data_IF_877298336506
#
_entry.id   IF_877298336506
#
_cell.length_a   1.000
_cell.length_b   1.000
_cell.length_c   1.000
_cell.angle_alpha   90.00
_cell.angle_beta   90.00
_cell.angle_gamma   90.00
#
_symmetry.space_group_name_H-M   'P 1'
#
loop_
_entity.id
_entity.type
_entity.pdbx_description
1 polymer ?
#
# COMPACT_ATOMS: atom_id res chain seq x y z
N UNK A 1 13.62 -12.81 -18.51
CA UNK A 1 13.33 -11.95 -16.97
C UNK A 1 12.08 -11.16 -17.44
N UNK A 2 10.79 -11.59 -17.40
CA UNK A 2 9.51 -10.07 -17.34
C UNK A 2 9.03 -9.48 -15.88
N UNK A 3 9.63 -8.58 -16.03
CA UNK A 3 9.35 -7.56 -14.60
C UNK A 3 8.00 -6.54 -15.71
N UNK A 4 7.10 -7.15 -15.42
CA UNK A 4 5.97 -6.12 -15.46
C UNK A 4 5.37 -6.00 -13.98
N UNK A 5 6.42 -4.89 -13.65
CA UNK A 5 6.03 -3.90 -12.62
C UNK A 5 4.24 -3.01 -12.76
N UNK A 6 3.57 -3.41 -12.52
CA UNK A 6 2.39 -2.46 -11.61
C UNK A 6 2.07 -1.31 -12.67
N UNK A 7 1.92 -1.27 -13.92
CA UNK A 7 0.95 -0.56 -15.18
C UNK A 7 -0.09 -0.38 -14.18
N UNK A 8 -0.62 0.97 -13.52
CA UNK A 8 -2.17 0.81 -12.88
C UNK A 8 -2.92 1.21 -14.03
N UNK A 9 -3.34 0.39 -14.88
CA UNK A 9 -4.19 0.16 -15.80
C UNK A 9 -5.39 0.67 -14.96
N UNK A 10 -6.49 1.84 -15.78
CA UNK A 10 -7.70 1.92 -15.18
C UNK A 10 -8.53 1.09 -15.13
N UNK A 11 -9.78 1.33 -13.77
CA UNK A 11 -10.50 -0.04 -13.55
C UNK A 11 -11.57 0.00 -14.47
N UNK A 12 -11.67 0.92 -15.80
CA UNK A 12 -12.13 1.24 -16.65
C UNK A 12 -11.92 -0.02 -17.88
N UNK A 13 -10.50 0.20 -17.84
CA UNK A 13 -9.70 -0.80 -19.31
C UNK A 13 -10.33 -2.04 -18.50
N UNK A 14 -10.13 -2.04 -17.49
CA UNK A 14 -10.22 -3.57 -16.77
C UNK A 14 -11.95 -4.18 -16.57
N UNK A 15 -12.73 -3.10 -16.76
CA UNK A 15 -14.14 -3.61 -17.62
C UNK A 15 -14.13 -4.00 -18.37
N UNK A 16 -13.68 -3.33 -19.41
CA UNK A 16 -14.17 -3.56 -20.91
C UNK A 16 -12.97 -4.67 -21.01
N UNK A 17 -12.19 -5.01 -20.83
CA UNK A 17 -11.60 -6.46 -20.80
C UNK A 17 -12.51 -7.62 -20.17
N UNK A 18 -12.98 -7.34 -19.51
CA UNK A 18 -14.09 -8.24 -18.61
C UNK A 18 -15.15 -8.37 -19.53
N UNK A 19 -15.82 -7.31 -20.20
CA UNK A 19 -16.70 -7.44 -21.06
C UNK A 19 -16.78 -8.13 -22.33
N UNK A 20 -15.18 -8.05 -23.56
CA UNK A 20 -14.36 -8.89 -23.75
C UNK A 20 -14.44 -10.51 -23.81
N UNK A 21 -13.91 -10.82 -22.51
CA UNK A 21 -13.76 -12.15 -22.28
C UNK A 21 -15.01 -12.79 -21.91
N UNK A 22 -16.46 -11.91 -21.01
CA UNK A 22 -17.59 -12.55 -21.43
C UNK A 22 -18.02 -13.05 -22.66
N UNK A 23 -17.71 -12.24 -23.57
CA UNK A 23 -17.99 -12.04 -25.37
C UNK A 23 -17.21 -13.38 -26.03
N UNK A 24 -16.44 -14.07 -25.02
CA UNK A 24 -15.52 -15.34 -25.36
C UNK A 24 -13.87 -14.63 -26.33
N UNK A 25 -13.87 -13.54 -26.29
CA UNK A 25 -12.87 -12.72 -26.93
C UNK A 25 -11.32 -13.18 -26.17
N UNK A 26 -10.33 -13.22 -27.33
CA UNK A 26 -9.18 -13.68 -26.43
C UNK A 26 -8.04 -12.70 -26.34
N UNK A 27 -7.28 -12.47 -25.41
CA UNK A 27 -6.57 -11.98 -25.20
C UNK A 27 -5.39 -10.85 -25.72
N UNK A 28 -5.03 -11.41 -27.10
CA UNK A 28 -4.64 -10.37 -28.23
C UNK A 28 -5.00 -9.57 -28.77
N UNK A 29 -6.36 -9.83 -29.00
CA UNK A 29 -8.13 -9.24 -29.62
C UNK A 29 -8.00 -7.68 -28.61
N UNK A 30 -8.09 -8.46 -27.52
CA UNK A 30 -8.46 -7.35 -25.96
C UNK A 30 -7.86 -6.54 -26.04
N UNK A 31 -6.39 -7.06 -26.01
CA UNK A 31 -4.97 -5.96 -26.41
C UNK A 31 -5.00 -4.99 -26.89
N UNK A 32 -5.15 -5.26 -28.27
CA UNK A 32 -5.17 -4.89 -29.56
C UNK A 32 -6.42 -3.38 -29.50
N UNK A 33 -7.61 -3.73 -29.35
CA UNK A 33 -8.81 -3.12 -28.90
C UNK A 33 -8.27 -2.11 -28.09
N UNK A 34 -7.38 -2.44 -27.08
CA UNK A 34 -7.53 -1.63 -25.58
C UNK A 34 -6.32 -0.54 -25.73
N UNK A 35 -5.31 -0.99 -26.86
CA UNK A 35 -3.99 -0.17 -26.56
C UNK A 35 -3.09 -0.77 -25.57
N UNK A 36 -3.68 -1.96 -24.99
CA UNK A 36 -3.35 -2.32 -23.68
C UNK A 36 -1.66 -3.45 -24.31
N UNK A 37 -1.14 -3.62 -23.56
CA UNK A 37 0.48 -4.81 -24.08
C UNK A 37 -0.44 -5.89 -23.73
N UNK A 38 -0.08 -6.84 -24.85
CA UNK A 38 -0.98 -8.09 -24.71
C UNK A 38 -0.53 -8.96 -23.42
N UNK A 39 0.85 -8.81 -23.04
CA UNK A 39 1.24 -9.33 -21.80
C UNK A 39 0.63 -9.16 -20.78
N UNK A 40 0.09 -7.42 -20.18
CA UNK A 40 -0.86 -7.45 -19.47
C UNK A 40 -1.75 -7.81 -19.70
N UNK A 41 -3.04 -8.00 -20.77
CA UNK A 41 -4.43 -8.48 -20.75
C UNK A 41 -4.23 -9.69 -21.01
N UNK A 42 -3.02 -10.81 -21.24
CA UNK A 42 -3.32 -12.28 -20.93
C UNK A 42 -2.80 -12.17 -19.82
N UNK A 43 -2.58 -11.64 -18.04
CA UNK A 43 -2.70 -11.75 -16.92
C UNK A 43 -4.12 -11.46 -16.54
N UNK A 44 -4.40 -10.40 -17.01
CA UNK A 44 -5.63 -10.17 -17.16
C UNK A 44 -6.55 -11.36 -16.85
N UNK A 45 -6.65 -12.06 -18.42
CA UNK A 45 -7.42 -12.70 -18.45
C UNK A 45 -7.21 -14.37 -17.93
N UNK A 46 -6.07 -14.99 -17.21
CA UNK A 46 -5.89 -15.45 -16.10
C UNK A 46 -6.43 -15.62 -14.75
N UNK A 47 -6.09 -14.18 -14.50
CA UNK A 47 -7.17 -13.60 -13.46
C UNK A 47 -8.89 -13.75 -13.53
N UNK A 48 -8.93 -13.80 -14.46
CA UNK A 48 -10.83 -13.04 -15.30
C UNK A 48 -11.09 -15.13 -15.05
N UNK A 49 -10.23 -16.18 -15.39
CA UNK A 49 -10.41 -17.23 -15.86
C UNK A 49 -10.33 -17.96 -14.06
N UNK A 50 -9.52 -17.74 -13.17
CA UNK A 50 -9.66 -17.59 -11.88
C UNK A 50 -10.40 -17.30 -11.11
N UNK A 51 -10.41 -16.05 -10.75
CA UNK A 51 -11.50 -15.69 -10.12
C UNK A 51 -12.43 -14.79 -10.49
N UNK A 52 -12.89 -14.47 -12.01
CA UNK A 52 -14.28 -14.10 -12.41
C UNK A 52 -13.92 -12.79 -12.71
N UNK A 53 -14.95 -11.91 -12.94
CA UNK A 53 -14.85 -10.86 -13.74
C UNK A 53 -14.55 -9.83 -11.61
N UNK A 54 -15.37 -10.18 -10.87
CA UNK A 54 -14.51 -9.79 -9.65
C UNK A 54 -13.35 -9.44 -8.86
N UNK A 55 -12.59 -10.71 -9.38
CA UNK A 55 -11.57 -10.39 -9.52
C UNK A 55 -10.50 -9.73 -10.44
N UNK A 56 -10.74 -10.08 -11.48
CA UNK A 56 -10.01 -8.36 -12.43
C UNK A 56 -10.29 -7.15 -12.03
N UNK A 57 -11.53 -6.75 -11.66
CA UNK A 57 -11.85 -5.21 -11.41
C UNK A 57 -11.44 -4.91 -9.92
N UNK A 58 -11.08 -5.99 -9.05
CA UNK A 58 -10.42 -5.80 -7.74
C UNK A 58 -8.62 -5.72 -7.80
N UNK A 59 -8.17 -6.43 -9.18
CA UNK A 59 -6.61 -6.64 -9.43
C UNK A 59 -6.30 -4.83 -9.51
N UNK A 60 -5.63 -4.16 -8.45
CA UNK A 60 -4.79 -3.09 -8.60
C UNK A 60 -5.35 -1.96 -7.58
N UNK A 61 -6.54 -2.51 -7.15
CA UNK A 61 -7.25 -1.32 -6.41
C UNK A 61 -6.05 -1.62 -4.94
N UNK A 62 -5.44 -0.50 -4.42
CA UNK A 62 -4.91 0.05 -3.27
C UNK A 62 -5.94 -0.67 -2.26
N UNK A 63 -4.82 -1.56 -1.60
CA UNK A 63 -5.53 -1.63 0.26
C UNK A 63 -6.28 -0.58 0.64
N UNK A 64 -7.79 -0.66 1.19
CA UNK A 64 -8.02 0.97 1.94
C UNK A 64 -6.67 1.65 2.47
N UNK A 65 -6.75 3.14 1.67
CA UNK A 65 -6.21 3.63 2.35
C UNK A 65 -6.83 4.35 3.51
N UNK A 66 -6.65 4.27 4.90
CA UNK A 66 -7.19 4.77 5.96
C UNK A 66 -5.98 6.18 5.92
N UNK A 67 -6.70 6.87 6.28
CA UNK A 67 -6.02 8.33 6.66
C UNK A 67 -5.69 8.13 8.08
N UNK A 68 -4.63 9.00 8.77
CA UNK A 68 -3.99 8.91 9.80
C UNK A 68 -4.97 9.18 10.93
N UNK A 69 -5.90 10.06 11.13
CA UNK A 69 -7.27 10.16 12.05
C UNK A 69 -7.83 8.77 12.33
N UNK A 70 -8.11 8.18 11.10
CA UNK A 70 -8.90 7.08 11.17
C UNK A 70 -8.14 5.66 11.91
N UNK A 71 -6.55 5.47 11.64
CA UNK A 71 -5.72 4.97 12.87
C UNK A 71 -5.69 5.29 14.00
N UNK A 72 -5.64 6.16 14.32
CA UNK A 72 -5.00 7.03 15.93
C UNK A 72 -6.85 6.97 16.46
N UNK A 73 -7.74 7.17 16.00
CA UNK A 73 -8.77 6.69 16.34
C UNK A 73 -9.31 5.28 16.65
N UNK A 74 -9.42 4.54 15.76
CA UNK A 74 -9.30 3.44 15.75
C UNK A 74 -8.47 2.28 17.08
N UNK A 75 -6.92 2.55 16.29
CA UNK A 75 -5.85 2.49 17.73
C UNK A 75 -6.31 3.04 19.17
N UNK A 76 -6.64 4.02 18.97
CA UNK A 76 -7.12 4.50 20.88
C UNK A 76 -8.32 3.73 21.26
N UNK A 77 -9.23 3.67 20.49
CA UNK A 77 -10.35 2.85 21.04
C UNK A 77 -9.99 1.66 21.96
N UNK A 78 -9.19 1.42 20.93
CA UNK A 78 -8.94 -0.28 20.96
C UNK A 78 -8.10 -0.61 22.37
N UNK A 79 -6.89 0.68 22.63
CA UNK A 79 -6.05 0.14 23.44
C UNK A 79 -6.10 1.19 24.49
N UNK A 80 -6.74 2.59 24.17
CA UNK A 80 -7.31 3.23 26.19
C UNK A 80 -8.72 3.09 26.15
N UNK A 81 -9.61 2.81 25.12
CA UNK A 81 -11.07 3.09 25.31
C UNK A 81 -11.64 1.45 25.81
N UNK A 82 -10.98 0.69 25.84
CA UNK A 82 -11.12 -1.31 25.34
C UNK A 82 -12.01 -1.35 24.85
N UNK A 83 -12.29 -0.96 23.20
CA UNK A 83 -13.21 -1.39 22.59
C UNK A 83 -12.14 -3.26 22.15
N UNK A 84 -13.43 -3.54 21.82
CA UNK A 84 -12.85 -4.48 20.85
C UNK A 84 -12.58 -4.49 19.52
N UNK A 85 -11.80 -5.22 19.08
CA UNK A 85 -11.11 -5.22 17.61
C UNK A 85 -12.41 -5.65 16.75
N UNK A 86 -12.85 -5.91 16.50
CA UNK A 86 -14.32 -6.28 15.87
C UNK A 86 -15.25 -4.95 15.87
N UNK A 87 -15.60 -4.48 17.02
CA UNK A 87 -16.41 -3.33 17.02
C UNK A 87 -15.57 -1.89 16.84
N UNK A 88 -14.24 -1.66 16.75
CA UNK A 88 -13.51 -1.01 16.21
C UNK A 88 -13.66 -1.00 14.84
N UNK A 89 -13.11 -1.90 14.00
CA UNK A 89 -13.71 -2.60 12.72
C UNK A 89 -14.67 -2.06 12.23
N UNK A 90 -15.98 -2.28 12.65
CA UNK A 90 -17.16 -1.70 12.36
C UNK A 90 -17.53 -0.53 12.54
N UNK A 91 -17.06 0.47 13.49
CA UNK A 91 -16.91 1.63 13.87
C UNK A 91 -15.83 2.65 12.92
N UNK A 92 -15.31 2.09 12.56
CA UNK A 92 -14.31 2.78 11.87
C UNK A 92 -13.93 2.45 10.27
N UNK A 93 -14.72 1.96 9.87
CA UNK A 93 -14.48 1.17 8.38
C UNK A 93 -13.77 0.18 7.92
N UNK A 94 -13.23 -0.68 8.84
CA UNK A 94 -11.52 -0.73 8.90
C UNK A 94 -12.25 -2.33 8.65
N UNK A 95 -11.76 -2.92 6.77
CA UNK A 95 -11.77 -4.23 6.06
C UNK A 95 -11.34 -5.30 6.72
N UNK A 96 -10.45 -5.11 7.56
CA UNK A 96 -9.44 -6.43 8.16
C UNK A 96 -8.85 -6.30 9.49
N UNK A 97 -8.61 -6.92 10.35
CA UNK A 97 -7.88 -7.01 11.78
C UNK A 97 -6.34 -6.78 11.41
N UNK A 98 -5.66 -7.95 10.34
CA UNK A 98 -4.99 -7.48 10.46
C UNK A 98 -3.95 -5.92 10.13
N UNK A 99 -4.68 -5.04 9.85
CA UNK A 99 -3.62 -3.14 10.06
C UNK A 99 -4.08 -3.03 11.26
N UNK A 100 -5.49 -3.04 11.66
CA UNK A 100 -5.68 -2.81 12.75
C UNK A 100 -5.02 -3.01 14.47
N UNK A 101 -4.52 -4.67 13.95
CA UNK A 101 -3.44 -5.30 15.48
C UNK A 101 -2.36 -4.65 15.28
N UNK A 102 -1.66 -4.01 14.32
CA UNK A 102 -0.47 -3.12 13.68
C UNK A 102 -0.43 -2.16 13.99
N UNK A 103 -1.83 -1.60 13.90
CA UNK A 103 -1.38 0.18 14.84
C UNK A 103 -2.45 0.11 16.59
N UNK A 104 -2.55 -0.50 16.57
CA UNK A 104 -2.64 -0.73 18.52
C UNK A 104 -1.30 -1.07 19.03
N UNK A 105 -0.94 -2.02 17.95
CA UNK A 105 0.81 -2.47 18.45
C UNK A 105 1.52 -0.85 18.03
N UNK A 106 1.65 -0.52 17.57
CA UNK A 106 2.44 1.07 17.36
C UNK A 106 2.22 1.76 18.10
N UNK A 107 0.87 2.26 18.70
CA UNK A 107 0.29 2.87 19.52
C UNK A 107 0.60 2.86 21.04
N UNK A 108 0.40 1.48 21.26
CA UNK A 108 1.23 1.37 22.55
C UNK A 108 2.42 1.76 23.08
N UNK A 109 3.16 1.64 21.57
CA UNK A 109 4.92 2.13 21.44
C UNK A 109 5.19 3.32 21.46
N UNK A 110 4.62 4.15 21.05
CA UNK A 110 4.61 5.40 20.90
C UNK A 110 3.55 6.58 20.62
N UNK A 111 2.18 5.87 20.91
CA UNK A 111 1.00 6.97 21.05
C UNK A 111 0.06 7.13 19.32
N UNK A 112 -0.49 8.00 19.15
CA UNK A 112 -0.59 8.89 18.07
C UNK A 112 1.04 9.03 16.87
N UNK A 113 2.00 9.46 17.75
CA UNK A 113 3.23 9.52 16.62
C UNK A 113 3.24 8.54 15.95
N UNK A 114 3.52 7.39 16.86
CA UNK A 114 3.85 5.69 15.95
C UNK A 114 2.75 5.45 14.73
N UNK A 115 2.19 6.35 14.76
CA UNK A 115 1.32 6.19 13.18
C UNK A 115 1.57 6.99 12.22
N UNK A 116 2.39 7.65 12.21
CA UNK A 116 2.36 9.14 11.41
C UNK A 116 3.54 8.14 9.84
N UNK A 117 2.51 8.47 9.28
CA UNK A 117 3.61 8.20 7.86
C UNK A 117 4.86 8.84 7.91
N UNK A 118 5.68 7.47 7.78
CA UNK A 118 7.18 7.81 8.04
C UNK A 118 7.84 8.22 6.72
N UNK A 119 8.47 8.94 6.46
CA UNK A 119 8.91 9.82 5.29
C UNK A 119 9.52 8.79 4.22
N UNK A 120 9.11 8.80 2.98
CA UNK A 120 9.04 8.05 1.80
C UNK A 120 10.39 8.52 1.40
N UNK A 121 11.36 7.16 1.83
CA UNK A 121 13.29 7.15 1.32
C UNK A 121 13.87 5.90 2.47
N UNK A 122 14.77 5.71 2.07
CA UNK A 122 15.74 4.89 2.65
C UNK A 122 16.49 6.73 3.21
N UNK A 123 16.78 6.21 4.55
CA UNK A 123 17.34 7.64 5.27
C UNK A 123 18.77 7.74 4.39
N UNK A 124 19.16 8.79 3.78
CA UNK A 124 20.64 9.30 3.92
C UNK A 124 21.77 9.18 4.44
N UNK A 125 22.39 8.37 4.27
CA UNK A 125 23.23 7.41 5.13
C UNK A 125 23.73 8.31 6.48
N UNK A 126 23.89 7.93 7.16
CA UNK A 126 24.76 8.16 8.73
C UNK A 126 25.93 8.87 7.91
N UNK A 127 26.45 10.04 7.93
CA UNK A 127 27.97 10.71 7.84
C UNK A 127 28.27 10.36 9.01
N UNK A 128 29.21 9.72 9.39
CA UNK A 128 29.66 8.96 10.65
C UNK A 128 30.33 10.63 11.21
N UNK A 129 29.60 10.87 12.12
CA UNK A 129 30.70 12.16 13.09
C UNK A 129 31.98 11.76 13.14
N UNK A 130 32.72 12.27 12.26
CA UNK A 130 34.43 12.26 12.63
C UNK A 130 34.52 13.07 13.97
N UNK A 131 34.79 12.53 15.35
CA UNK A 131 35.16 13.70 15.72
C UNK A 131 36.46 14.37 15.63
N UNK A 132 36.43 15.21 16.10
CA UNK A 132 37.55 16.48 15.71
C UNK A 132 38.98 16.32 16.16
N UNK A 133 40.12 16.02 14.92
CA UNK A 133 40.91 15.68 15.06
C UNK A 133 41.70 17.20 16.23
N UNK A 134 42.45 16.66 16.68
CA UNK A 134 43.27 17.14 18.03
C UNK A 134 44.45 18.47 17.62
N UNK A 135 43.74 19.07 16.49
CA UNK A 135 44.71 20.08 16.09
C UNK A 135 44.21 21.25 16.25
N UNK A 136 42.49 21.68 16.46
CA UNK A 136 41.87 22.45 16.69
C UNK A 136 41.59 22.93 18.19
N UNK A 137 42.07 22.31 19.29
CA UNK A 137 42.11 22.71 20.45
C UNK A 137 43.42 24.07 20.86
N UNK A 138 44.45 23.98 20.12
CA UNK A 138 45.40 24.99 20.49
C UNK A 138 45.54 26.15 20.11
N UNK A 139 44.44 26.84 19.09
CA UNK A 139 44.05 28.22 18.30
C UNK A 139 43.22 28.89 19.39
N UNK A 140 43.01 28.55 20.52
CA UNK A 140 42.04 29.40 21.45
C UNK A 140 42.44 29.63 22.46
N UNK A 141 44.30 29.30 22.34
CA UNK A 141 44.92 30.03 23.50
C UNK A 141 46.40 30.81 23.51
N UNK A 142 46.00 32.29 22.61
CA UNK A 142 47.00 33.20 22.00
C UNK A 142 46.47 33.98 21.70
#
# INVERSE_FOLDING_TARGET
MSVHLGLRHDRLLREQAAQMFEKGRGYRLTASRLGVSAATVREWQKMYRVIGRSGLLAMGIKQARYDYETKVAAARAVVDGGMSKPEAMARFGIASVTPLKQWCRLYRQGGAQALKPKPKGRPKGSVRAVPPTREEELEERV
#
